data_IF_269908227704
#
_entry.id   IF_269908227704
#
_cell.length_a   1.000
_cell.length_b   1.000
_cell.length_c   1.000
_cell.angle_alpha   90.00
_cell.angle_beta   90.00
_cell.angle_gamma   90.00
#
_symmetry.space_group_name_H-M   'P 1'
#
loop_
_entity.id
_entity.type
_entity.pdbx_description
1 polymer ?
#
# COMPACT_ATOMS: atom_id res chain seq x y z
N UNK A 1 -21.41 -15.27 20.35
CA UNK A 1 -21.84 -13.93 20.89
C UNK A 1 -22.09 -13.02 19.69
N UNK A 2 -23.35 -12.54 18.96
CA UNK A 2 -23.11 -12.00 17.99
C UNK A 2 -23.42 -10.35 18.01
N UNK A 3 -22.10 -9.96 18.08
CA UNK A 3 -21.79 -8.00 17.63
C UNK A 3 -22.45 -7.46 16.89
N UNK A 4 -23.75 -7.62 16.90
CA UNK A 4 -24.04 -6.84 15.61
C UNK A 4 -25.18 -5.54 16.66
N UNK A 5 -24.91 -4.43 16.05
CA UNK A 5 -23.76 -3.64 14.57
C UNK A 5 -22.56 -3.27 15.01
N UNK A 6 -21.47 -3.81 14.02
CA UNK A 6 -20.68 -3.76 14.07
C UNK A 6 -20.51 -1.81 13.41
N UNK A 7 -19.58 -1.46 14.27
CA UNK A 7 -19.44 -0.57 14.77
C UNK A 7 -18.84 0.95 13.17
N UNK A 8 -19.13 1.81 12.73
CA UNK A 8 -18.87 2.92 11.92
C UNK A 8 -17.17 2.24 11.38
N UNK A 9 -16.76 2.65 12.14
CA UNK A 9 -15.43 2.32 12.10
C UNK A 9 -14.41 1.12 13.35
N UNK A 10 -13.95 -0.03 12.68
CA UNK A 10 -13.52 -1.17 13.71
C UNK A 10 -12.30 -1.46 13.10
N UNK A 11 -11.10 -1.21 14.37
CA UNK A 11 -10.19 -1.75 13.81
C UNK A 11 -9.27 -2.79 14.94
N UNK A 12 -9.48 -3.69 14.00
CA UNK A 12 -8.96 -5.31 14.34
C UNK A 12 -7.35 -5.17 15.07
N UNK A 13 -6.72 -4.47 16.06
CA UNK A 13 -5.19 -4.56 16.30
C UNK A 13 -4.40 -5.67 16.75
N UNK A 14 -3.58 -5.73 16.05
CA UNK A 14 -2.37 -7.14 16.83
C UNK A 14 -2.28 -6.62 18.46
N UNK A 15 -2.13 -7.82 19.34
CA UNK A 15 -1.62 -7.87 20.44
C UNK A 15 -0.98 -7.03 20.92
N UNK A 16 0.31 -6.57 20.03
CA UNK A 16 1.26 -5.85 20.86
C UNK A 16 0.73 -4.36 20.44
N UNK A 17 0.05 -3.78 19.17
CA UNK A 17 -0.32 -2.83 19.12
C UNK A 17 -1.47 -2.62 20.13
N UNK A 18 -2.50 -3.42 20.17
CA UNK A 18 -3.04 -2.85 21.34
C UNK A 18 -2.57 -2.96 22.84
N UNK A 19 -1.40 -3.65 22.99
CA UNK A 19 -0.61 -3.29 24.29
C UNK A 19 -0.09 -2.08 24.75
N UNK A 20 0.64 -1.66 23.32
CA UNK A 20 0.95 -0.60 23.06
C UNK A 20 0.05 1.11 23.43
N UNK A 21 -1.39 0.75 23.72
CA UNK A 21 -2.23 2.03 24.19
C UNK A 21 -2.26 1.93 25.92
N UNK A 22 -2.34 0.77 26.88
CA UNK A 22 -2.06 0.26 28.24
C UNK A 22 -1.24 1.39 28.72
N UNK A 23 -1.52 1.81 29.92
CA UNK A 23 -0.37 2.09 31.09
C UNK A 23 0.91 0.67 31.14
N UNK A 24 1.88 1.72 31.86
CA UNK A 24 3.03 0.72 31.81
C UNK A 24 2.27 -0.42 33.00
N UNK A 25 2.55 -1.30 32.27
CA UNK A 25 2.30 -2.59 33.21
C UNK A 25 0.66 -3.19 33.40
N UNK A 26 0.03 -2.28 32.29
CA UNK A 26 -1.65 -2.73 32.44
C UNK A 26 -2.14 -3.41 31.47
N UNK A 27 -1.11 -3.50 30.63
CA UNK A 27 -1.47 -4.49 29.13
C UNK A 27 -2.21 -5.71 29.39
N UNK A 28 -2.20 -6.76 30.38
CA UNK A 28 -2.96 -7.63 30.45
C UNK A 28 -4.26 -7.44 30.79
N UNK A 29 -4.24 -6.74 31.18
CA UNK A 29 -5.52 -6.15 32.00
C UNK A 29 -6.68 -5.22 30.49
N UNK A 30 -5.83 -4.47 29.69
CA UNK A 30 -6.60 -3.42 28.54
C UNK A 30 -6.78 -4.86 27.85
N UNK A 31 -6.24 -5.83 27.64
CA UNK A 31 -6.25 -6.87 26.51
C UNK A 31 -7.76 -7.78 26.95
N UNK A 32 -7.84 -7.84 28.58
CA UNK A 32 -9.54 -8.76 28.96
C UNK A 32 -9.94 -7.75 28.73
N UNK A 33 -10.17 -6.74 28.54
CA UNK A 33 -11.04 -5.47 28.11
C UNK A 33 -11.80 -6.08 26.44
N UNK A 34 -11.32 -6.30 25.52
CA UNK A 34 -11.21 -7.15 24.31
C UNK A 34 -11.86 -6.10 23.53
N UNK A 35 -12.92 -5.58 23.54
CA UNK A 35 -13.63 -4.33 22.12
C UNK A 35 -13.63 -3.29 23.53
N UNK A 36 -12.71 -2.27 23.27
CA UNK A 36 -12.85 -0.76 23.61
C UNK A 36 -12.74 0.37 22.36
N UNK A 37 -13.99 1.69 22.77
CA UNK A 37 -13.56 2.51 22.16
C UNK A 37 -12.50 3.56 22.52
N UNK A 38 -12.34 3.81 21.41
CA UNK A 38 -11.04 4.52 20.69
C UNK A 38 -10.91 6.09 20.35
N UNK A 39 -10.10 6.45 20.37
CA UNK A 39 -9.74 7.74 18.91
C UNK A 39 -9.07 7.39 18.31
N UNK A 40 -8.98 7.64 17.20
CA UNK A 40 -7.89 8.17 16.03
C UNK A 40 -7.30 8.72 14.85
N UNK A 41 -6.78 9.30 14.57
CA UNK A 41 -6.09 10.03 13.15
C UNK A 41 -5.40 9.26 12.31
N UNK A 42 -5.72 9.28 10.77
CA UNK A 42 -4.28 9.05 9.66
C UNK A 42 -3.33 10.06 10.00
N UNK A 43 -1.77 9.67 10.58
CA UNK A 43 -0.59 10.35 10.42
C UNK A 43 0.36 9.71 9.32
N UNK A 44 1.34 10.87 9.10
CA UNK A 44 2.09 9.98 7.81
C UNK A 44 2.97 8.95 8.71
N UNK A 45 3.04 8.13 7.71
CA UNK A 45 3.91 6.47 8.27
C UNK A 45 5.96 7.35 7.96
N UNK A 46 6.27 6.53 8.91
CA UNK A 46 7.77 6.74 8.75
C UNK A 46 8.54 5.30 9.43
N UNK A 47 9.13 4.76 7.91
CA UNK A 47 9.98 3.78 7.81
C UNK A 47 11.73 3.65 8.11
N UNK A 48 11.85 4.35 9.14
CA UNK A 48 13.29 4.44 9.23
C UNK A 48 14.46 3.16 8.90
N UNK A 49 15.29 3.36 7.95
CA UNK A 49 16.14 2.52 7.52
C UNK A 49 15.33 1.77 6.18
N UNK A 50 14.36 2.11 5.77
CA UNK A 50 13.46 1.41 4.57
C UNK A 50 13.44 2.54 3.09
N UNK A 51 13.61 1.83 2.05
CA UNK A 51 12.89 2.60 1.48
C UNK A 51 11.76 1.77 0.61
N UNK A 52 11.08 2.69 -0.34
CA UNK A 52 10.13 2.41 -1.43
C UNK A 52 10.71 1.13 -1.97
N UNK A 53 10.11 0.34 -1.85
CA UNK A 53 10.15 -1.22 -2.03
C UNK A 53 9.23 -2.08 -3.16
N UNK A 54 9.40 -2.05 -4.24
CA UNK A 54 8.66 -3.40 -5.01
C UNK A 54 8.53 -4.67 -5.40
N UNK A 55 7.40 -5.26 -5.20
CA UNK A 55 7.58 -6.74 -4.93
C UNK A 55 6.94 -7.36 -5.95
N UNK A 56 7.45 -8.01 -7.06
CA UNK A 56 6.77 -8.65 -7.75
C UNK A 56 5.90 -9.77 -7.41
N UNK A 57 4.55 -10.33 -7.79
CA UNK A 57 3.70 -10.85 -6.77
C UNK A 57 3.70 -12.19 -7.52
N UNK A 58 3.93 -13.22 -6.53
CA UNK A 58 4.00 -14.52 -6.65
C UNK A 58 3.71 -15.13 -8.28
N UNK A 59 2.66 -14.65 -8.41
CA UNK A 59 1.65 -15.31 -9.54
C UNK A 59 1.94 -14.47 -11.30
N UNK A 60 3.01 -13.57 -10.95
CA UNK A 60 3.58 -12.75 -11.96
C UNK A 60 4.34 -13.83 -13.11
N UNK A 61 4.26 -13.32 -14.53
CA UNK A 61 4.85 -14.28 -15.06
C UNK A 61 5.00 -13.41 -16.86
N UNK A 62 5.72 -14.26 -17.99
CA UNK A 62 6.37 -12.85 -19.13
C UNK A 62 5.18 -12.20 -19.38
N UNK A 63 3.72 -12.79 -18.97
CA UNK A 63 2.82 -11.94 -19.93
C UNK A 63 1.55 -11.36 -19.12
N UNK A 64 1.97 -11.24 -17.94
CA UNK A 64 1.35 -10.51 -16.62
C UNK A 64 2.31 -10.11 -15.28
N UNK A 65 2.40 -8.74 -15.30
CA UNK A 65 3.05 -8.60 -13.91
C UNK A 65 1.93 -7.54 -12.89
N UNK A 66 2.47 -8.22 -11.91
CA UNK A 66 1.58 -7.44 -10.59
C UNK A 66 2.86 -7.31 -9.75
N UNK A 67 2.70 -5.51 -8.95
CA UNK A 67 3.79 -5.59 -8.45
C UNK A 67 2.90 -4.77 -6.48
N UNK A 68 3.43 -4.95 -5.52
CA UNK A 68 3.18 -4.39 -4.39
C UNK A 68 3.94 -3.36 -4.03
N UNK A 69 3.98 -2.09 -3.79
CA UNK A 69 4.29 -1.18 -3.48
C UNK A 69 4.31 -0.90 -1.55
N UNK A 70 5.74 -0.97 -1.10
CA UNK A 70 5.73 -1.44 0.27
C UNK A 70 6.65 -0.16 0.52
N UNK A 71 6.27 0.14 2.10
CA UNK A 71 7.23 0.80 2.79
C UNK A 71 7.19 2.59 2.58
N UNK A 72 5.86 3.15 1.75
CA UNK A 72 5.55 4.01 1.49
C UNK A 72 5.22 5.48 2.77
N UNK A 73 6.59 5.69 2.80
CA UNK A 73 6.70 7.16 3.79
C UNK A 73 5.87 8.22 3.60
N UNK A 74 5.20 9.57 4.66
CA UNK A 74 4.60 10.02 3.92
C UNK A 74 2.73 9.60 3.75
N UNK A 75 1.96 9.92 3.33
CA UNK A 75 0.45 9.64 3.49
C UNK A 75 0.20 8.11 3.11
N UNK A 76 1.07 7.73 2.71
CA UNK A 76 1.34 5.74 2.52
C UNK A 76 0.62 4.93 1.74
N UNK A 77 -0.12 6.10 1.22
CA UNK A 77 -1.15 5.71 -0.33
C UNK A 77 0.18 5.22 -1.40
N UNK A 78 0.13 4.83 -2.36
CA UNK A 78 0.41 4.54 -3.76
C UNK A 78 -0.57 6.02 -3.89
N UNK A 79 -0.76 6.83 -4.80
CA UNK A 79 -2.07 7.47 -6.24
C UNK A 79 -2.62 6.99 -6.57
N UNK A 80 -3.82 7.21 -6.56
CA UNK A 80 -4.58 6.36 -7.31
C UNK A 80 -4.91 6.88 -9.51
N UNK A 81 -3.67 6.65 -9.62
CA UNK A 81 -2.95 6.88 -10.43
C UNK A 81 -2.72 8.21 -10.63
N UNK A 82 -2.00 9.23 -12.02
CA UNK A 82 -1.60 8.41 -13.03
C UNK A 82 -0.73 8.21 -13.05
N UNK A 83 -0.04 6.89 -13.61
CA UNK A 83 1.56 6.35 -12.88
C UNK A 83 2.19 6.51 -14.29
N UNK A 84 3.43 6.80 -14.55
CA UNK A 84 4.51 6.74 -15.14
C UNK A 84 4.99 5.09 -15.51
N UNK A 85 5.55 4.98 -16.56
CA UNK A 85 6.46 4.13 -16.81
C UNK A 85 7.90 4.64 -17.63
N UNK A 86 8.91 3.81 -16.94
CA UNK A 86 9.89 4.14 -17.19
C UNK A 86 10.56 2.66 -17.83
N UNK A 87 10.92 2.50 -19.44
CA UNK A 87 11.36 1.29 -20.12
C UNK A 87 12.55 1.53 -20.48
N UNK A 88 13.71 1.01 -19.79
CA UNK A 88 15.42 0.55 -20.22
C UNK A 88 15.13 -0.73 -21.40
N UNK A 89 15.95 -0.26 -22.56
CA UNK A 89 15.94 -1.60 -23.62
C UNK A 89 17.68 -2.32 -23.18
N UNK A 90 17.68 -3.51 -23.75
CA UNK A 90 19.12 -3.94 -23.45
C UNK A 90 20.50 -2.80 -24.05
N UNK A 91 19.87 -2.15 -25.07
CA UNK A 91 20.95 -0.94 -25.27
C UNK A 91 21.25 0.03 -24.12
N UNK A 92 20.94 0.11 -23.29
CA UNK A 92 20.57 0.93 -21.93
C UNK A 92 19.85 2.12 -22.45
N UNK A 93 18.87 2.37 -23.75
CA UNK A 93 18.38 3.34 -24.19
C UNK A 93 17.17 3.55 -22.48
N UNK A 94 16.86 4.44 -22.80
CA UNK A 94 15.49 4.79 -22.04
C UNK A 94 14.25 5.24 -22.42
N UNK A 95 13.27 4.87 -22.19
CA UNK A 95 11.94 6.33 -21.92
C UNK A 95 11.21 6.22 -21.23
N UNK A 96 10.49 7.20 -21.45
CA UNK A 96 9.30 7.35 -19.93
C UNK A 96 8.09 7.63 -20.87
N UNK A 97 7.41 6.58 -20.59
CA UNK A 97 5.54 6.85 -20.74
C UNK A 97 4.78 7.47 -19.89
N UNK A 98 4.82 8.99 -19.96
CA UNK A 98 4.32 9.49 -18.97
C UNK A 98 2.72 9.70 -18.66
N UNK A 99 2.27 9.18 -17.38
CA UNK A 99 0.72 8.82 -16.89
C UNK A 99 0.10 8.17 -18.05
N UNK A 100 0.89 7.23 -18.48
CA UNK A 100 0.31 5.79 -19.35
C UNK A 100 -0.83 5.32 -18.60
N UNK A 101 -0.58 5.21 -17.75
CA UNK A 101 -1.87 4.44 -16.59
C UNK A 101 -2.64 5.39 -16.11
N UNK A 102 -3.66 6.11 -16.45
CA UNK A 102 -4.99 6.70 -16.05
C UNK A 102 -5.75 6.58 -14.24
N UNK A 103 -5.74 7.52 -13.97
CA UNK A 103 -6.09 7.42 -12.50
C UNK A 103 -7.36 6.73 -11.80
N UNK A 104 -7.98 6.34 -13.41
CA UNK A 104 -9.30 6.14 -13.46
C UNK A 104 -9.45 4.16 -13.88
N UNK A 105 -8.51 3.92 -14.66
CA UNK A 105 -8.02 2.96 -14.84
C UNK A 105 -9.19 1.45 -14.73
N UNK A 106 -9.47 0.64 -15.61
CA UNK A 106 -10.08 -0.29 -14.90
C UNK A 106 -9.14 -1.64 -15.02
N UNK A 107 -9.59 -2.66 -14.25
CA UNK A 107 -9.02 -3.97 -14.14
C UNK A 107 -8.73 -4.74 -15.77
N UNK A 108 -8.29 -5.44 -16.13
CA UNK A 108 -7.83 -6.12 -17.63
C UNK A 108 -7.97 -5.18 -18.94
N UNK A 109 -7.95 -3.90 -18.67
CA UNK A 109 -7.56 -2.72 -19.84
C UNK A 109 -6.28 -2.71 -19.83
N UNK A 110 -6.32 -2.18 -21.10
CA UNK A 110 -4.78 -2.16 -21.86
C UNK A 110 -4.55 -0.53 -22.10
N UNK A 111 -3.14 0.16 -21.79
CA UNK A 111 -2.84 1.26 -22.06
C UNK A 111 -2.01 1.59 -22.81
N UNK A 112 -2.04 2.64 -24.00
CA UNK A 112 -0.93 2.63 -24.89
C UNK A 112 0.13 3.88 -24.94
N UNK A 113 1.07 4.00 -24.98
CA UNK A 113 1.54 5.42 -25.06
C UNK A 113 2.53 5.63 -25.94
N UNK A 114 1.84 7.08 -26.27
CA UNK A 114 2.75 7.86 -27.57
C UNK A 114 4.31 7.92 -27.55
N UNK A 115 5.05 6.87 -26.97
CA UNK A 115 6.27 6.97 -27.19
C UNK A 115 6.97 6.02 -27.76
N UNK A 116 8.02 5.83 -28.27
CA UNK A 116 8.23 4.23 -28.94
C UNK A 116 10.15 4.68 -29.08
N UNK A 117 10.75 3.62 -28.91
CA UNK A 117 12.55 3.32 -29.39
C UNK A 117 12.81 3.37 -30.63
N UNK A 118 13.36 4.40 -30.82
CA UNK A 118 13.71 5.01 -32.22
C UNK A 118 15.51 3.71 -32.64
N UNK A 119 15.49 3.01 -33.55
CA UNK A 119 16.41 2.53 -34.10
C UNK A 119 18.04 3.20 -34.19
#
# INVERSE_FOLDING_TARGET
>A
MSYYPVARYHFDLSGTAFDAMAKDGRNEELRHAGIIDMQFKRVSCQYPGLSVTFHVEKRSNPNYLAILVEYGNGDGDVAQGPFSLRVTNGSGRSLVADQVIPADWKPEAVYSSDVQFDD
#
